data_IF_350196642954
#
_entry.id   IF_350196642954
#
_cell.length_a   1.000
_cell.length_b   1.000
_cell.length_c   1.000
_cell.angle_alpha   90.00
_cell.angle_beta   90.00
_cell.angle_gamma   90.00
#
_symmetry.space_group_name_H-M   'P 1'
#
loop_
_entity.id
_entity.type
_entity.pdbx_description
1 polymer ?
#
# COMPACT_ATOMS: atom_id res chain seq x y z
N UNK A 1 -1.00 -28.15 33.03
CA UNK A 1 -1.70 -26.37 33.03
C UNK A 1 -2.20 -25.59 31.94
N UNK A 2 -2.98 -25.12 31.74
CA UNK A 2 -3.60 -24.63 30.82
C UNK A 2 -2.52 -23.65 29.70
N UNK A 3 -2.01 -23.95 28.55
CA UNK A 3 -0.87 -22.69 27.83
C UNK A 3 -1.70 -21.66 28.30
N UNK A 4 -1.05 -20.51 28.99
CA UNK A 4 -1.76 -18.98 28.56
C UNK A 4 -2.05 -18.92 27.49
N UNK A 5 -3.25 -18.37 26.53
CA UNK A 5 -2.99 -17.57 25.75
C UNK A 5 -2.78 -16.37 25.20
N UNK A 6 -1.36 -15.98 25.11
CA UNK A 6 -0.76 -14.69 24.72
C UNK A 6 -1.70 -13.96 24.11
N UNK A 7 -2.04 -12.87 24.28
CA UNK A 7 -2.49 -12.07 23.51
C UNK A 7 -1.63 -10.80 23.09
N UNK A 8 -1.26 -10.98 21.75
CA UNK A 8 -0.11 -10.06 21.32
C UNK A 8 -0.40 -8.71 19.96
N UNK A 9 -0.32 -7.81 20.38
CA UNK A 9 -0.95 -6.19 19.95
C UNK A 9 0.27 -5.78 19.04
N UNK A 10 1.70 -6.66 19.11
CA UNK A 10 2.87 -5.55 18.70
C UNK A 10 3.02 -5.57 17.33
N UNK A 11 2.03 -6.35 16.31
CA UNK A 11 1.46 -6.00 14.77
C UNK A 11 0.47 -5.97 14.45
N UNK A 12 0.23 -5.07 13.54
CA UNK A 12 -1.31 -4.90 13.18
C UNK A 12 -1.06 -6.09 11.95
N UNK A 13 -1.62 -7.57 12.07
CA UNK A 13 -1.49 -8.24 11.33
C UNK A 13 -3.18 -9.34 11.64
N UNK A 14 -3.98 -8.74 10.95
CA UNK A 14 -4.85 -9.73 10.54
C UNK A 14 -5.11 -11.25 10.71
N UNK A 15 -6.57 -11.41 11.08
CA UNK A 15 -6.68 -13.00 11.77
C UNK A 15 -6.94 -13.52 10.13
N UNK A 16 -6.56 -14.62 10.22
CA UNK A 16 -6.56 -15.64 9.11
C UNK A 16 -7.55 -15.82 8.73
N UNK A 17 -8.61 -16.30 9.53
CA UNK A 17 -9.87 -16.40 8.87
C UNK A 17 -10.76 -14.97 8.54
N UNK A 18 -10.25 -13.61 8.35
CA UNK A 18 -10.31 -12.71 7.44
C UNK A 18 -10.23 -12.21 6.35
N UNK A 19 -9.60 -12.88 5.90
CA UNK A 19 -8.95 -13.31 4.34
C UNK A 19 -10.05 -13.34 3.33
N UNK A 20 -10.49 -12.65 2.07
CA UNK A 20 -11.73 -13.01 1.41
C UNK A 20 -11.00 -14.30 0.90
N UNK A 21 -10.15 -14.88 0.56
CA UNK A 21 -9.35 -15.62 -0.14
C UNK A 21 -9.81 -16.26 -1.48
N UNK A 22 -11.46 -17.00 -0.83
CA UNK A 22 -12.12 -17.29 -2.38
C UNK A 22 -12.65 -16.44 -3.36
N UNK A 23 -13.19 -15.20 -2.41
CA UNK A 23 -12.87 -13.86 -3.35
C UNK A 23 -12.11 -13.04 -4.11
N UNK A 24 -11.12 -13.28 -3.83
CA UNK A 24 -9.69 -12.99 -4.21
C UNK A 24 -9.29 -14.50 -5.36
N UNK A 25 -9.33 -15.22 -4.87
CA UNK A 25 -9.44 -15.95 -6.18
C UNK A 25 -9.91 -16.38 -7.20
N UNK A 26 -11.79 -16.32 -7.07
CA UNK A 26 -12.45 -16.03 -8.15
C UNK A 26 -12.30 -14.22 -8.89
N UNK A 27 -11.92 -13.70 -8.37
CA UNK A 27 -11.86 -12.05 -9.17
C UNK A 27 -10.39 -12.24 -9.88
N UNK A 28 -9.34 -12.90 -9.21
CA UNK A 28 -8.00 -13.11 -10.14
C UNK A 28 -8.19 -13.93 -11.50
N UNK A 29 -9.12 -15.15 -11.04
CA UNK A 29 -8.98 -16.13 -12.41
C UNK A 29 -10.23 -15.35 -13.40
N UNK A 30 -11.01 -14.63 -13.15
CA UNK A 30 -11.75 -14.02 -14.10
C UNK A 30 -10.63 -12.41 -14.66
N UNK A 31 -10.20 -12.01 -14.05
CA UNK A 31 -9.17 -10.62 -14.58
C UNK A 31 -8.26 -11.32 -15.64
N UNK A 32 -7.53 -12.62 -15.36
CA UNK A 32 -6.54 -12.98 -15.97
C UNK A 32 -6.62 -13.77 -17.46
N UNK A 33 -8.52 -13.91 -17.31
CA UNK A 33 -9.07 -14.77 -18.52
C UNK A 33 -9.09 -13.91 -19.43
N UNK A 34 -9.65 -12.58 -18.78
CA UNK A 34 -10.47 -11.43 -19.61
C UNK A 34 -9.33 -10.39 -20.27
N UNK A 35 -8.51 -10.38 -19.06
CA UNK A 35 -7.55 -9.35 -19.91
C UNK A 35 -6.21 -9.55 -19.39
N UNK A 36 -5.84 -11.08 -19.44
CA UNK A 36 -4.53 -11.73 -18.75
C UNK A 36 -2.99 -11.04 -19.80
N UNK A 37 -3.52 -10.45 -21.26
CA UNK A 37 -2.39 -10.36 -21.92
C UNK A 37 -2.02 -8.69 -21.64
N UNK A 38 -2.77 -7.92 -20.94
CA UNK A 38 -2.96 -6.59 -20.67
C UNK A 38 -1.97 -6.76 -19.11
N UNK A 39 -2.55 -7.65 -18.03
CA UNK A 39 -2.20 -7.37 -16.81
C UNK A 39 -0.89 -7.88 -16.60
N UNK A 40 -0.43 -9.13 -17.62
CA UNK A 40 0.72 -9.93 -17.25
C UNK A 40 1.98 -9.12 -18.11
N UNK A 41 1.52 -8.11 -18.81
CA UNK A 41 2.46 -7.20 -19.54
C UNK A 41 3.23 -6.17 -18.84
N UNK A 42 4.19 -5.79 -18.97
CA UNK A 42 4.59 -4.11 -18.73
C UNK A 42 3.36 -3.41 -18.46
N UNK A 43 2.69 -2.85 -17.48
CA UNK A 43 2.26 -1.60 -17.51
C UNK A 43 2.51 -0.35 -17.19
N UNK A 44 1.50 0.39 -17.34
CA UNK A 44 1.97 1.76 -16.95
C UNK A 44 2.83 2.59 -15.22
N UNK A 45 3.54 3.13 -15.81
CA UNK A 45 4.17 3.99 -14.30
C UNK A 45 2.96 4.78 -13.35
N UNK A 46 2.17 4.79 -13.58
CA UNK A 46 1.01 4.82 -12.58
C UNK A 46 0.12 4.21 -12.14
N UNK A 47 0.21 3.17 -12.88
CA UNK A 47 -0.23 1.66 -12.53
C UNK A 47 -1.32 1.43 -13.51
N UNK A 48 -2.40 0.24 -13.11
CA UNK A 48 -3.24 0.06 -13.85
C UNK A 48 -4.65 1.03 -14.08
N UNK A 49 -4.89 1.50 -15.32
CA UNK A 49 -5.80 2.52 -15.75
C UNK A 49 -7.19 2.40 -14.91
N UNK A 50 -7.42 1.13 -15.07
CA UNK A 50 -9.46 0.95 -14.70
C UNK A 50 -9.01 0.61 -12.99
N UNK A 51 -8.49 0.38 -12.39
CA UNK A 51 -8.17 0.59 -10.46
C UNK A 51 -7.94 1.77 -10.06
N UNK A 52 -7.17 3.08 -11.11
CA UNK A 52 -7.16 4.21 -10.88
C UNK A 52 -8.54 5.15 -11.39
N UNK A 53 -8.76 4.76 -12.24
CA UNK A 53 -10.48 5.30 -12.48
C UNK A 53 -11.30 4.72 -11.49
N UNK A 54 -11.68 3.93 -10.71
CA UNK A 54 -12.32 3.35 -10.30
C UNK A 54 -12.01 4.12 -8.66
N UNK A 55 -10.77 4.28 -8.29
CA UNK A 55 -10.27 4.94 -7.11
C UNK A 55 -10.54 6.61 -7.21
N UNK A 56 -9.90 7.04 -8.11
CA UNK A 56 -10.50 8.56 -9.01
C UNK A 56 -11.87 8.63 -8.82
N UNK A 57 -13.27 7.50 -9.23
CA UNK A 57 -14.02 7.49 -8.97
C UNK A 57 -15.20 8.08 -7.43
N UNK A 58 -14.06 7.22 -6.54
CA UNK A 58 -14.97 6.68 -5.58
C UNK A 58 -14.05 8.46 -4.51
N UNK A 59 -12.92 9.03 -4.77
CA UNK A 59 -12.03 9.88 -4.31
C UNK A 59 -12.92 11.53 -4.54
N UNK A 60 -13.68 11.52 -5.99
CA UNK A 60 -14.00 12.59 -6.17
C UNK A 60 -12.90 13.40 -7.28
N UNK A 61 -11.92 12.48 -8.06
CA UNK A 61 -10.64 13.47 -8.59
C UNK A 61 -10.63 12.94 -9.60
N UNK A 62 -9.83 13.54 -10.52
CA UNK A 62 -9.43 13.30 -11.77
C UNK A 62 -8.55 11.88 -11.82
N UNK A 63 -8.73 10.76 -12.57
CA UNK A 63 -7.79 9.67 -12.67
C UNK A 63 -6.21 9.83 -12.64
N UNK A 64 -5.69 11.07 -13.31
CA UNK A 64 -4.64 11.76 -13.97
C UNK A 64 -3.66 12.02 -12.47
N UNK A 65 -4.87 11.77 -11.02
CA UNK A 65 -4.39 12.17 -10.31
C UNK A 65 -4.09 11.41 -9.00
N UNK A 66 -4.26 9.70 -9.83
CA UNK A 66 -4.23 8.71 -9.05
C UNK A 66 -2.64 7.76 -9.53
N UNK A 67 -1.68 7.51 -8.10
CA UNK A 67 -1.12 6.67 -8.88
C UNK A 67 -1.23 5.22 -7.75
N UNK A 68 -0.99 4.06 -8.19
CA UNK A 68 -0.56 3.09 -7.30
C UNK A 68 0.64 2.53 -7.56
N UNK A 69 0.68 2.76 -6.32
CA UNK A 69 2.01 1.62 -5.34
C UNK A 69 2.18 0.76 -4.64
N UNK A 70 3.22 0.06 -3.99
CA UNK A 70 3.06 -1.02 -3.53
C UNK A 70 3.33 -1.23 -1.85
N UNK A 71 2.60 -0.53 -1.78
CA UNK A 71 1.90 -0.04 -0.38
C UNK A 71 1.86 1.07 -0.07
N UNK A 72 1.25 1.64 1.54
CA UNK A 72 1.64 3.09 1.75
C UNK A 72 3.06 3.23 2.44
N UNK A 73 3.80 2.61 2.45
CA UNK A 73 4.99 2.62 3.44
C UNK A 73 6.13 3.46 2.07
N UNK A 74 5.78 2.64 0.44
CA UNK A 74 6.23 2.99 -0.53
C UNK A 74 5.71 4.39 -1.05
N UNK A 75 4.94 4.61 -1.26
CA UNK A 75 4.29 5.59 -1.36
C UNK A 75 4.75 6.95 -0.45
N UNK A 76 4.92 6.88 0.66
CA UNK A 76 5.26 7.96 1.81
C UNK A 76 6.69 7.93 1.44
N UNK A 77 7.47 6.77 0.91
CA UNK A 77 8.76 7.35 0.86
C UNK A 77 8.96 8.07 -0.67
N UNK A 78 8.44 7.63 -1.54
CA UNK A 78 8.25 8.57 -2.52
C UNK A 78 7.69 10.17 -2.42
N UNK A 79 7.06 10.32 -1.68
CA UNK A 79 5.95 11.61 -1.35
C UNK A 79 7.72 12.34 -0.63
N UNK A 80 8.14 11.84 0.65
CA UNK A 80 9.18 12.38 1.07
C UNK A 80 10.18 12.90 0.39
N UNK A 81 11.21 11.71 -0.40
CA UNK A 81 11.83 12.23 -1.23
C UNK A 81 11.70 13.34 -2.36
N UNK A 82 10.09 13.46 -2.58
CA UNK A 82 9.70 14.55 -3.55
C UNK A 82 9.23 16.36 -3.20
N UNK A 83 9.14 15.70 -2.13
CA UNK A 83 8.80 17.32 -1.28
C UNK A 83 9.52 17.66 0.23
N UNK A 84 10.43 16.91 0.47
CA UNK A 84 11.42 16.90 2.00
C UNK A 84 12.61 17.45 1.18
N UNK A 85 13.16 18.31 1.85
CA UNK A 85 14.60 19.18 1.29
C UNK A 85 15.26 18.70 2.95
N UNK A 86 17.18 18.53 2.24
CA UNK A 86 17.73 18.56 3.54
C UNK A 86 17.49 20.10 4.45
N UNK A 87 17.08 19.51 5.94
CA UNK A 87 17.21 21.12 6.65
C UNK A 87 15.58 21.34 6.89
N UNK A 88 14.52 20.58 6.33
CA UNK A 88 13.11 20.69 6.46
C UNK A 88 13.14 20.28 7.23
N UNK A 89 11.83 20.64 8.31
CA UNK A 89 11.15 20.07 9.52
C UNK A 89 9.68 19.73 9.26
N UNK A 90 9.87 18.25 9.35
CA UNK A 90 8.52 17.35 9.48
C UNK A 90 8.12 17.48 10.78
N UNK A 91 6.55 17.53 11.27
CA UNK A 91 6.24 16.87 12.17
C UNK A 91 5.42 16.08 12.10
N UNK A 92 5.64 15.53 13.15
CA UNK A 92 4.59 14.03 13.23
C UNK A 92 4.24 13.70 15.00
N UNK A 93 2.85 13.19 14.50
CA UNK A 93 2.20 12.75 15.74
C UNK A 93 3.44 12.09 16.46
N UNK A 94 3.34 11.53 17.92
CA UNK A 94 3.84 10.82 18.77
C UNK A 94 2.74 10.10 20.22
N UNK A 95 2.59 8.50 20.16
CA UNK A 95 3.30 8.09 19.21
C UNK A 95 3.07 8.09 17.74
N UNK A 96 3.81 7.40 17.03
CA UNK A 96 3.58 6.96 15.62
C UNK A 96 4.79 6.13 14.86
N UNK A 97 4.30 5.67 13.78
CA UNK A 97 4.74 4.36 12.79
C UNK A 97 6.25 4.53 13.19
N UNK A 98 7.27 3.73 13.58
CA UNK A 98 8.90 3.84 13.68
C UNK A 98 9.29 3.88 12.19
N UNK A 99 9.12 3.08 11.17
CA UNK A 99 9.29 3.24 9.68
C UNK A 99 9.37 4.08 8.99
N UNK A 100 8.46 5.32 9.48
CA UNK A 100 8.29 6.47 9.04
C UNK A 100 9.14 7.64 9.37
N UNK A 101 9.41 7.34 10.55
CA UNK A 101 10.71 8.16 11.07
C UNK A 101 11.65 7.87 10.07
N UNK A 102 12.16 6.79 9.72
CA UNK A 102 13.57 6.12 9.47
C UNK A 102 13.37 6.39 7.83
N UNK A 103 12.34 6.98 6.86
CA UNK A 103 12.77 7.39 5.79
C UNK A 103 13.08 8.55 5.37
N UNK A 104 13.04 9.82 6.76
CA UNK A 104 14.05 11.05 6.50
C UNK A 104 14.98 10.55 6.28
N UNK A 105 15.65 9.58 7.14
CA UNK A 105 17.02 9.65 7.43
C UNK A 105 18.22 8.72 6.68
N UNK A 106 17.51 8.49 5.39
CA UNK A 106 17.84 8.22 4.16
C UNK A 106 18.39 6.33 4.58
N UNK A 107 17.78 5.86 5.36
CA UNK A 107 17.62 4.75 5.96
C UNK A 107 16.79 3.80 4.64
N UNK A 108 16.94 3.04 4.34
CA UNK A 108 15.96 2.74 3.24
C UNK A 108 15.41 1.34 4.82
N UNK A 109 14.41 0.88 4.99
CA UNK A 109 14.31 -0.32 5.44
C UNK A 109 14.56 -1.47 5.57
N UNK A 110 15.59 -2.33 6.25
CA UNK A 110 15.98 -3.56 5.80
C UNK A 110 15.02 -4.55 5.94
#
# INVERSE_FOLDING_TARGET
>A
MPEEKIISFTRGIPAPESFPTEQLAWCANDLIKEEGRLILQYGQAAGYQPLRELIAAQAGVNPERVIIGQGSLQILDHVVRRLVKPADVVMVEQPTYDRSLNLRNGQAPG
#
